data_IF_925512782693
#
_entry.id   IF_925512782693
#
_cell.length_a   1.000
_cell.length_b   1.000
_cell.length_c   1.000
_cell.angle_alpha   90.00
_cell.angle_beta   90.00
_cell.angle_gamma   90.00
#
_symmetry.space_group_name_H-M   'P 1'
#
loop_
_entity.id
_entity.type
_entity.pdbx_description
1 polymer ?
#
# COMPACT_ATOMS: atom_id res chain seq x y z
N UNK A 1 -12.54 46.70 41.47
CA UNK A 1 -11.20 46.66 40.16
C UNK A 1 -11.85 46.28 39.06
N UNK A 2 -12.47 46.78 38.10
CA UNK A 2 -12.04 47.78 36.86
C UNK A 2 -12.32 46.29 35.45
N UNK A 3 -13.17 46.93 35.50
CA UNK A 3 -14.41 46.44 33.93
C UNK A 3 -13.78 46.49 32.61
N UNK A 4 -13.05 45.55 32.46
CA UNK A 4 -12.35 45.16 31.22
C UNK A 4 -13.70 45.31 29.69
N UNK A 5 -13.84 46.33 28.99
CA UNK A 5 -14.54 46.99 28.00
C UNK A 5 -14.40 46.09 26.76
N UNK A 6 -16.58 45.59 26.72
CA UNK A 6 -16.37 44.57 25.61
C UNK A 6 -15.86 44.96 23.98
N UNK A 7 -15.32 45.58 23.76
CA UNK A 7 -14.40 46.14 22.86
C UNK A 7 -13.02 46.19 22.18
N UNK A 8 -12.05 45.41 23.41
CA UNK A 8 -11.22 44.57 23.06
C UNK A 8 -11.42 43.20 22.70
N UNK A 9 -12.68 42.58 23.04
CA UNK A 9 -12.89 41.16 23.00
C UNK A 9 -13.52 41.26 21.56
N UNK A 10 -13.72 42.13 21.00
CA UNK A 10 -14.92 42.19 19.71
C UNK A 10 -13.21 42.37 18.61
N UNK A 11 -12.28 43.34 19.04
CA UNK A 11 -10.60 43.33 18.70
C UNK A 11 -9.81 42.28 17.71
N UNK A 12 -10.13 40.60 19.08
CA UNK A 12 -9.41 40.21 19.27
C UNK A 12 -10.26 39.22 18.67
N UNK A 13 -11.71 38.80 18.55
CA UNK A 13 -12.46 38.11 17.26
C UNK A 13 -12.14 38.35 16.17
N UNK A 14 -12.39 39.81 15.48
CA UNK A 14 -11.62 40.10 14.50
C UNK A 14 -10.53 39.70 14.13
N UNK A 15 -9.16 40.31 14.65
CA UNK A 15 -7.63 39.69 14.98
C UNK A 15 -7.70 38.30 13.81
N UNK A 16 -8.59 36.85 15.07
CA UNK A 16 -8.33 35.35 14.66
C UNK A 16 -8.82 35.31 13.30
N UNK A 17 -9.93 35.87 12.56
CA UNK A 17 -10.94 35.94 11.69
C UNK A 17 -9.96 35.86 10.54
N UNK A 18 -9.00 37.08 10.60
CA UNK A 18 -8.30 37.36 9.61
C UNK A 18 -6.80 36.24 9.08
N UNK A 19 -6.71 35.42 10.28
CA UNK A 19 -5.69 34.90 10.14
C UNK A 19 -6.19 33.64 9.46
N UNK A 20 -6.98 33.11 8.83
CA UNK A 20 -7.86 32.01 8.01
C UNK A 20 -8.06 32.74 6.75
N UNK A 21 -8.20 33.08 6.22
CA UNK A 21 -8.42 34.05 5.00
C UNK A 21 -7.44 34.16 3.69
N UNK A 22 -6.06 33.51 3.94
CA UNK A 22 -5.00 33.52 3.22
C UNK A 22 -4.85 31.81 2.75
N UNK A 23 -5.87 31.56 2.20
CA UNK A 23 -6.71 30.39 1.59
C UNK A 23 -5.84 30.10 -0.20
N UNK A 24 -4.26 30.23 0.09
CA UNK A 24 -3.08 29.66 -0.53
C UNK A 24 -3.41 28.12 -0.47
N UNK A 25 -4.74 27.54 -1.53
CA UNK A 25 -5.01 26.04 -1.69
C UNK A 25 -3.32 24.96 -2.05
N UNK A 26 -2.51 25.14 -1.23
CA UNK A 26 -1.16 23.90 -1.79
C UNK A 26 -1.41 23.27 -2.60
N UNK A 27 -1.19 23.38 -3.67
CA UNK A 27 -1.20 22.27 -4.77
C UNK A 27 -1.26 20.90 -4.14
N UNK A 28 -2.00 19.73 -3.96
CA UNK A 28 -2.27 18.57 -3.69
C UNK A 28 -1.23 17.55 -4.10
N UNK A 29 0.15 17.50 -3.75
CA UNK A 29 0.81 16.35 -3.84
C UNK A 29 0.12 15.22 -4.99
N UNK A 30 0.71 14.52 -5.85
CA UNK A 30 0.38 13.39 -6.87
C UNK A 30 -0.08 12.51 -5.95
N UNK A 31 -0.80 11.72 -5.57
CA UNK A 31 -1.09 10.47 -4.97
C UNK A 31 -0.15 9.36 -5.34
N UNK A 32 0.82 8.78 -4.43
CA UNK A 32 1.64 8.02 -4.76
C UNK A 32 0.69 6.77 -4.11
N UNK A 33 0.77 5.53 -5.40
CA UNK A 33 0.16 4.25 -5.06
C UNK A 33 0.64 3.28 -3.85
N UNK A 34 0.14 2.93 -3.27
CA UNK A 34 0.47 2.10 -1.92
C UNK A 34 -0.12 0.93 -1.78
N UNK A 35 0.63 -0.35 -1.11
CA UNK A 35 -0.39 -1.24 -0.55
C UNK A 35 -1.02 -0.91 0.49
N UNK A 36 -1.14 0.04 1.48
CA UNK A 36 -1.40 0.01 3.11
C UNK A 36 -2.68 -0.10 2.83
N UNK A 37 -3.70 0.03 2.22
CA UNK A 37 -4.88 -0.18 2.61
C UNK A 37 -5.08 -1.88 2.45
N UNK A 38 -4.27 -2.50 1.53
CA UNK A 38 -4.90 -4.08 1.28
C UNK A 38 -3.68 -4.89 2.30
N UNK A 39 -2.87 -3.75 3.27
CA UNK A 39 -2.09 -4.72 4.27
C UNK A 39 -2.91 -4.57 5.21
N UNK A 40 -3.64 -3.01 5.38
CA UNK A 40 -5.17 -2.94 6.95
C UNK A 40 -5.78 -4.56 6.77
N UNK A 41 -6.71 -4.34 5.32
CA UNK A 41 -7.78 -5.45 5.43
C UNK A 41 -6.90 -6.73 5.23
N UNK A 42 -5.89 -7.18 5.14
CA UNK A 42 -5.33 -8.74 5.37
C UNK A 42 -5.34 -8.37 6.38
N UNK A 43 -4.68 -7.55 7.45
CA UNK A 43 -4.99 -7.93 9.56
C UNK A 43 -6.07 -8.37 9.55
N UNK A 44 -7.08 -7.26 9.17
CA UNK A 44 -8.04 -7.31 9.80
C UNK A 44 -9.56 -8.99 9.20
N UNK A 45 -8.59 -9.43 8.44
CA UNK A 45 -9.00 -10.75 7.75
C UNK A 45 -9.08 -11.79 8.85
N UNK A 46 -7.89 -11.70 9.36
CA UNK A 46 -7.05 -13.00 10.44
C UNK A 46 -7.05 -12.52 11.43
N UNK A 47 -7.26 -11.16 11.98
CA UNK A 47 -6.80 -10.30 13.61
C UNK A 47 -7.76 -9.34 13.94
N UNK A 48 -8.83 -9.44 13.94
CA UNK A 48 -9.96 -8.42 13.90
C UNK A 48 -9.52 -7.37 15.39
N UNK A 49 -9.51 -8.21 15.69
CA UNK A 49 -9.13 -7.08 17.60
C UNK A 49 -7.38 -6.79 17.41
N UNK A 50 -6.78 -6.89 16.18
CA UNK A 50 -5.31 -6.17 16.08
C UNK A 50 -5.07 -5.01 15.13
N UNK A 51 -4.53 -3.79 15.65
CA UNK A 51 -4.15 -3.11 14.81
C UNK A 51 -2.58 -2.56 14.31
N UNK A 52 -2.35 -2.03 13.43
CA UNK A 52 -1.07 -1.91 13.07
C UNK A 52 -0.91 -0.56 12.62
N UNK A 53 0.50 0.11 12.86
CA UNK A 53 0.91 1.50 12.94
C UNK A 53 1.45 2.33 11.74
N UNK A 54 1.38 3.52 11.20
CA UNK A 54 1.78 4.10 10.22
C UNK A 54 3.09 3.41 9.66
N UNK A 55 4.00 3.48 10.64
CA UNK A 55 5.57 3.13 10.45
C UNK A 55 5.65 1.76 10.11
N UNK A 56 4.73 1.03 11.24
CA UNK A 56 4.74 -0.18 10.41
C UNK A 56 3.98 -0.96 9.05
N UNK A 57 2.85 -0.43 8.88
CA UNK A 57 2.56 -0.07 7.04
C UNK A 57 3.20 0.09 6.23
N UNK A 58 4.43 1.30 6.71
CA UNK A 58 5.23 1.93 5.47
C UNK A 58 6.42 0.76 5.27
N UNK A 59 6.73 -0.48 6.78
CA UNK A 59 7.69 -1.34 6.55
C UNK A 59 6.94 -2.31 5.64
N UNK A 60 6.02 -2.42 5.85
CA UNK A 60 5.41 -3.58 5.48
C UNK A 60 5.11 -3.64 3.75
N UNK A 61 4.40 -2.09 3.46
CA UNK A 61 4.49 -1.59 1.46
C UNK A 61 6.39 -1.77 1.08
N UNK A 62 7.36 -1.23 2.06
CA UNK A 62 8.85 -1.91 1.37
C UNK A 62 8.63 -3.28 1.10
N UNK A 63 8.33 -3.74 2.01
CA UNK A 63 8.22 -5.39 1.42
C UNK A 63 7.65 -5.55 0.44
N UNK A 64 6.67 -5.34 0.65
CA UNK A 64 5.58 -5.97 -0.68
C UNK A 64 6.21 -5.64 -2.09
N UNK A 65 6.88 -4.14 -2.24
CA UNK A 65 7.78 -3.86 -3.14
C UNK A 65 8.72 -4.58 -3.46
N UNK A 66 9.87 -4.89 -2.19
CA UNK A 66 10.99 -5.44 -2.40
C UNK A 66 10.35 -7.05 -3.22
N UNK A 67 9.30 -7.88 -2.61
CA UNK A 67 9.11 -9.06 -3.24
C UNK A 67 8.80 -9.17 -4.58
N UNK A 68 8.14 -7.87 -5.15
CA UNK A 68 7.43 -7.88 -6.15
C UNK A 68 8.44 -7.52 -7.88
N UNK A 69 9.32 -6.89 -6.78
CA UNK A 69 10.33 -6.50 -7.92
C UNK A 69 11.24 -7.87 -8.02
N UNK A 70 11.29 -8.50 -7.12
CA UNK A 70 12.45 -9.71 -7.67
C UNK A 70 11.53 -10.37 -7.64
N UNK A 71 10.29 -10.98 -7.87
CA UNK A 71 9.58 -12.00 -8.85
C UNK A 71 9.34 -11.48 -9.72
N UNK A 72 9.29 -10.31 -10.26
CA UNK A 72 9.16 -9.52 -11.51
C UNK A 72 10.60 -9.92 -11.95
N UNK A 73 11.74 -9.37 -11.38
CA UNK A 73 13.41 -9.78 -12.60
C UNK A 73 13.41 -10.97 -12.67
N UNK A 74 12.82 -12.20 -11.65
CA UNK A 74 13.27 -13.27 -12.04
C UNK A 74 12.61 -14.07 -12.90
N UNK A 75 11.12 -13.63 -12.97
CA UNK A 75 10.22 -14.35 -13.90
C UNK A 75 10.64 -13.82 -15.56
N UNK A 76 11.11 -12.57 -15.70
CA UNK A 76 11.71 -11.41 -16.66
C UNK A 76 12.73 -12.48 -17.14
N UNK A 77 13.67 -13.20 -16.07
CA UNK A 77 14.75 -13.40 -16.56
C UNK A 77 14.32 -15.18 -16.84
N UNK A 78 13.31 -15.71 -16.49
CA UNK A 78 12.98 -17.14 -17.23
C UNK A 78 12.45 -16.98 -18.17
N UNK A 79 11.30 -16.45 -18.62
CA UNK A 79 10.68 -15.54 -19.86
C UNK A 79 11.83 -15.26 -20.79
N UNK A 80 12.75 -14.63 -20.87
CA UNK A 80 14.40 -14.45 -21.69
C UNK A 80 14.99 -15.63 -21.84
N UNK A 81 15.23 -16.63 -20.97
CA UNK A 81 15.82 -18.31 -20.71
C UNK A 81 15.06 -19.02 -21.73
N UNK A 82 13.93 -18.72 -21.75
CA UNK A 82 12.76 -19.44 -22.51
C UNK A 82 12.38 -19.22 -24.42
N UNK A 83 13.19 -17.97 -24.65
CA UNK A 83 13.31 -16.63 -26.24
C UNK A 83 11.65 -16.61 -26.01
N UNK A 84 10.59 -16.10 -24.65
CA UNK A 84 9.52 -15.79 -24.57
C UNK A 84 9.12 -14.16 -24.32
N UNK A 85 8.42 -13.70 -25.14
CA UNK A 85 8.28 -12.16 -25.04
C UNK A 85 6.83 -11.87 -24.08
N UNK A 86 6.61 -12.96 -23.50
CA UNK A 86 5.39 -12.50 -22.72
C UNK A 86 5.55 -13.18 -21.25
N UNK A 87 5.38 -12.86 -20.28
CA UNK A 87 5.60 -13.31 -18.45
C UNK A 87 4.22 -14.15 -18.38
N UNK A 88 4.19 -15.72 -18.14
CA UNK A 88 3.40 -15.99 -18.31
C UNK A 88 3.08 -16.59 -16.74
N UNK A 89 1.86 -17.16 -16.21
CA UNK A 89 1.82 -18.07 -14.63
C UNK A 89 3.00 -18.85 -14.43
N UNK A 90 3.13 -19.41 -15.47
CA UNK A 90 4.91 -20.91 -15.51
C UNK A 90 5.69 -19.52 -14.89
N UNK A 91 6.30 -19.19 -15.50
CA UNK A 91 7.86 -17.71 -15.47
C UNK A 91 7.33 -17.51 -13.83
N UNK A 92 5.81 -17.07 -13.08
CA UNK A 92 6.11 -16.59 -12.17
C UNK A 92 5.86 -17.69 -11.16
N UNK A 93 5.63 -18.58 -10.96
CA UNK A 93 5.17 -20.06 -10.32
C UNK A 93 6.36 -20.63 -10.05
N UNK A 94 7.35 -20.70 -11.25
CA UNK A 94 9.22 -20.79 -11.05
C UNK A 94 9.71 -20.27 -10.32
N UNK A 95 9.70 -18.45 -10.39
CA UNK A 95 10.24 -17.97 -9.94
C UNK A 95 9.90 -17.24 -8.48
N UNK A 96 8.76 -17.79 -8.01
CA UNK A 96 8.29 -18.32 -6.43
C UNK A 96 9.29 -18.85 -5.98
N UNK A 97 9.04 -20.40 -7.18
CA UNK A 97 10.04 -21.54 -6.48
C UNK A 97 11.86 -20.84 -6.03
N UNK A 98 12.13 -20.15 -6.58
CA UNK A 98 13.20 -19.54 -6.64
C UNK A 98 13.63 -18.97 -5.65
N UNK A 99 13.09 -17.83 -5.36
CA UNK A 99 13.13 -16.93 -4.25
C UNK A 99 12.43 -17.46 -3.24
N UNK A 100 11.44 -18.18 -2.54
CA UNK A 100 11.26 -18.63 -1.02
C UNK A 100 11.32 -20.06 -0.83
N UNK A 101 11.86 -20.50 0.16
CA UNK A 101 12.41 -21.19 0.52
C UNK A 101 11.68 -22.24 0.59
N UNK A 102 11.47 -23.70 0.48
CA UNK A 102 10.89 -24.92 1.33
C UNK A 102 9.39 -24.18 1.42
N UNK A 103 8.46 -24.53 2.57
CA UNK A 103 7.20 -24.86 2.34
C UNK A 103 6.83 -23.52 2.39
N UNK A 104 7.37 -22.35 2.19
CA UNK A 104 6.65 -20.82 1.69
C UNK A 104 6.23 -20.98 0.25
N UNK A 105 7.89 -21.86 -0.50
CA UNK A 105 7.29 -21.70 -1.96
C UNK A 105 6.31 -22.46 -2.32
N UNK A 106 6.00 -23.56 -1.56
CA UNK A 106 4.80 -24.38 -1.75
C UNK A 106 3.49 -23.99 -1.61
N UNK A 107 2.75 -23.23 -0.40
CA UNK A 107 2.02 -22.76 0.22
C UNK A 107 1.67 -21.27 -1.34
N UNK A 108 2.63 -20.31 -1.52
CA UNK A 108 2.80 -19.07 -2.10
C UNK A 108 1.84 -19.52 -3.59
N UNK A 109 2.76 -20.70 -4.22
CA UNK A 109 2.85 -21.12 -5.27
C UNK A 109 1.19 -21.89 -5.24
N UNK A 110 0.50 -22.42 -4.36
CA UNK A 110 -1.27 -23.05 -3.98
C UNK A 110 -1.88 -22.06 -4.19
N UNK A 111 -1.69 -20.75 -3.11
CA UNK A 111 -2.39 -19.99 -3.32
C UNK A 111 -2.89 -19.16 -4.50
N UNK A 112 -1.37 -18.84 -5.46
CA UNK A 112 -1.44 -18.27 -6.47
C UNK A 112 -2.25 -19.43 -7.66
N UNK A 113 -1.96 -20.29 -7.98
CA UNK A 113 -2.71 -21.61 -8.77
C UNK A 113 -4.54 -21.21 -8.33
N UNK A 114 -4.82 -21.14 -6.98
CA UNK A 114 -6.54 -21.23 -6.41
C UNK A 114 -7.03 -19.72 -6.97
N UNK A 115 -5.71 -18.66 -7.15
CA UNK A 115 -7.08 -17.12 -7.30
C UNK A 115 -6.79 -17.50 -8.80
N UNK A 116 -5.64 -17.61 -9.65
CA UNK A 116 -5.77 -17.67 -11.35
C UNK A 116 -6.64 -18.87 -11.83
N UNK A 117 -7.12 -20.02 -10.66
CA UNK A 117 -8.53 -20.78 -11.61
C UNK A 117 -9.86 -19.98 -11.04
N UNK A 118 -10.01 -19.57 -9.94
CA UNK A 118 -11.00 -18.62 -9.46
C UNK A 118 -11.23 -17.46 -11.05
N UNK A 119 -10.11 -16.91 -11.45
CA UNK A 119 -10.63 -15.87 -12.16
C UNK A 119 -10.86 -16.33 -13.45
N UNK A 120 -10.35 -17.29 -13.74
CA UNK A 120 -10.68 -17.98 -15.34
C UNK A 120 -12.33 -18.53 -15.05
N UNK A 121 -12.77 -19.17 -14.10
CA UNK A 121 -14.40 -19.60 -13.64
C UNK A 121 -14.90 -17.95 -13.42
N UNK A 122 -14.76 -17.21 -13.48
CA UNK A 122 -15.62 -15.95 -12.78
C UNK A 122 -15.95 -14.76 -14.04
N UNK A 123 -15.65 -15.39 -15.13
CA UNK A 123 -15.92 -15.06 -16.54
C UNK A 123 -17.03 -15.68 -17.61
#
# INVERSE_FOLDING_TARGET
MAEKSTDESAMQAWSSRMTTTSGVKKRRKKRKESFSSYIYNLLKLHHPELEISSKSKWIMNSFVNDMFDRIASEASRLAQHSKRHTIGAREIQAAVRLLLPGELSMHAVNEGIKVVDKYMNTK
#
